data_IF_381775895903
#
_entry.id   IF_381775895903
#
_cell.length_a   1.000
_cell.length_b   1.000
_cell.length_c   1.000
_cell.angle_alpha   90.00
_cell.angle_beta   90.00
_cell.angle_gamma   90.00
#
_symmetry.space_group_name_H-M   'P 1'
#
loop_
_entity.id
_entity.type
_entity.pdbx_description
1 polymer ?
#
# COMPACT_ATOMS: atom_id res chain seq x y z
N UNK A 1 -12.55 -13.74 37.61
CA UNK A 1 -12.99 -12.52 36.37
C UNK A 1 -12.43 -12.20 35.41
N UNK A 2 -11.15 -12.36 35.17
CA UNK A 2 -10.15 -12.00 34.71
C UNK A 2 -9.47 -12.03 33.23
N UNK A 3 -10.18 -13.70 33.55
CA UNK A 3 -9.71 -14.99 32.51
C UNK A 3 -10.73 -15.18 31.93
N UNK A 4 -11.83 -15.18 31.62
CA UNK A 4 -13.01 -15.11 30.92
C UNK A 4 -13.11 -14.36 29.59
N UNK A 5 -12.92 -13.24 29.70
CA UNK A 5 -13.13 -12.21 28.89
C UNK A 5 -12.10 -12.07 27.64
N UNK A 6 -11.11 -12.52 27.81
CA UNK A 6 -10.53 -12.71 26.62
C UNK A 6 -10.85 -14.51 26.12
N UNK A 7 -11.03 -15.24 26.52
CA UNK A 7 -12.07 -16.47 25.87
C UNK A 7 -13.39 -16.44 25.52
N UNK A 8 -14.02 -15.28 25.94
CA UNK A 8 -15.29 -14.87 25.19
C UNK A 8 -14.71 -14.59 23.79
N UNK A 9 -13.82 -13.22 24.08
CA UNK A 9 -13.44 -12.32 22.94
C UNK A 9 -12.65 -13.39 21.72
N UNK A 10 -12.01 -14.28 22.30
CA UNK A 10 -11.77 -15.17 21.32
C UNK A 10 -13.03 -16.33 20.39
N UNK A 11 -13.62 -16.79 21.18
CA UNK A 11 -15.08 -16.84 20.63
C UNK A 11 -15.87 -16.37 19.60
N UNK A 12 -15.78 -15.42 20.32
CA UNK A 12 -16.75 -13.89 19.33
C UNK A 12 -16.00 -13.77 17.58
N UNK A 13 -15.10 -13.79 17.80
CA UNK A 13 -13.91 -13.16 16.88
C UNK A 13 -13.64 -14.46 16.15
N UNK A 14 -13.36 -15.71 16.50
CA UNK A 14 -13.25 -16.90 15.54
C UNK A 14 -14.48 -17.40 15.18
N UNK A 15 -16.10 -17.34 15.57
CA UNK A 15 -17.18 -17.44 14.85
C UNK A 15 -17.22 -16.59 13.83
N UNK A 16 -17.19 -14.94 14.24
CA UNK A 16 -17.62 -14.14 13.12
C UNK A 16 -16.82 -14.30 11.78
N UNK A 17 -15.46 -14.81 11.85
CA UNK A 17 -14.61 -15.48 10.86
C UNK A 17 -15.18 -16.50 10.30
N UNK A 18 -15.58 -17.46 11.24
CA UNK A 18 -16.02 -18.63 10.29
C UNK A 18 -17.44 -18.59 9.27
N UNK A 19 -17.90 -17.93 10.05
CA UNK A 19 -19.51 -17.64 9.27
C UNK A 19 -19.25 -16.55 8.40
N UNK A 20 -18.11 -15.41 8.35
CA UNK A 20 -17.85 -14.73 6.89
C UNK A 20 -16.95 -15.92 5.98
N UNK A 21 -16.33 -16.96 6.30
CA UNK A 21 -15.78 -17.95 5.42
C UNK A 21 -16.61 -18.68 4.79
N UNK A 22 -17.92 -18.98 5.09
CA UNK A 22 -18.90 -19.74 4.46
C UNK A 22 -20.05 -19.17 3.88
N UNK A 23 -19.93 -17.91 3.74
CA UNK A 23 -21.34 -17.35 2.66
C UNK A 23 -20.56 -16.83 1.68
N UNK A 24 -19.15 -16.69 1.36
CA UNK A 24 -17.89 -16.34 0.13
C UNK A 24 -17.54 -17.81 0.22
N UNK A 25 -17.50 -18.65 -0.46
CA UNK A 25 -16.87 -19.78 -1.21
C UNK A 25 -15.57 -19.21 -1.97
N UNK A 26 -13.88 -19.05 -1.29
CA UNK A 26 -13.04 -18.65 -1.69
C UNK A 26 -12.99 -18.93 -3.50
N UNK A 27 -12.65 -17.49 -4.56
CA UNK A 27 -12.91 -18.44 -5.53
C UNK A 27 -11.37 -19.27 -5.72
N UNK A 28 -12.09 -20.98 -6.70
CA UNK A 28 -11.30 -21.78 -6.44
C UNK A 28 -9.86 -21.46 -7.12
N UNK A 29 -8.65 -21.93 -6.28
CA UNK A 29 -7.13 -21.57 -7.15
C UNK A 29 -7.60 -22.52 -8.67
N UNK A 30 -7.79 -21.73 -9.57
CA UNK A 30 -7.73 -22.57 -10.96
C UNK A 30 -6.21 -22.25 -10.81
N UNK A 31 -5.47 -23.76 -11.12
CA UNK A 31 -4.53 -23.88 -11.54
C UNK A 31 -4.71 -23.87 -13.01
N UNK A 32 -4.46 -23.33 -13.66
CA UNK A 32 -4.08 -23.29 -15.13
C UNK A 32 -3.12 -21.97 -15.67
N UNK A 33 -2.26 -22.44 -16.58
CA UNK A 33 -1.62 -21.65 -17.84
C UNK A 33 -0.43 -20.66 -17.17
N UNK A 34 0.38 -20.80 -16.82
CA UNK A 34 1.62 -19.79 -17.57
C UNK A 34 1.33 -19.33 -18.49
N UNK A 35 1.32 -17.86 -18.97
CA UNK A 35 2.14 -17.04 -20.02
C UNK A 35 3.33 -16.95 -19.66
N UNK A 36 4.16 -17.74 -20.62
CA UNK A 36 5.35 -17.29 -20.93
C UNK A 36 5.64 -15.96 -20.88
N UNK A 37 6.83 -15.20 -20.28
CA UNK A 37 7.45 -14.29 -20.59
C UNK A 37 6.89 -13.31 -21.34
N UNK A 38 5.57 -12.13 -20.62
CA UNK A 38 4.98 -11.13 -21.07
C UNK A 38 6.03 -10.18 -19.88
N UNK A 39 7.20 -9.87 -21.00
CA UNK A 39 7.73 -8.27 -20.35
C UNK A 39 6.75 -7.51 -20.12
N UNK A 40 7.00 -6.94 -18.68
CA UNK A 40 6.30 -5.86 -18.28
C UNK A 40 6.70 -4.79 -19.00
N UNK A 41 6.16 -4.41 -20.06
CA UNK A 41 6.62 -3.08 -20.57
C UNK A 41 6.25 -2.21 -19.88
N UNK A 42 7.17 -1.65 -18.63
CA UNK A 42 6.28 -0.51 -18.52
C UNK A 42 6.32 0.37 -19.46
N UNK A 43 4.74 0.68 -19.90
CA UNK A 43 4.51 1.56 -20.56
C UNK A 43 4.65 3.17 -20.16
N UNK A 44 5.73 3.66 -19.61
CA UNK A 44 6.20 5.26 -19.41
C UNK A 44 5.27 5.59 -20.29
N UNK A 45 4.49 6.52 -20.82
CA UNK A 45 3.63 7.68 -21.12
C UNK A 45 4.44 8.33 -21.73
N UNK A 46 5.12 8.13 -23.26
CA UNK A 46 5.76 9.36 -23.99
C UNK A 46 5.05 10.51 -23.85
N UNK A 47 4.02 11.23 -23.33
CA UNK A 47 4.24 12.78 -24.04
C UNK A 47 3.93 13.53 -23.46
N UNK A 48 4.52 14.56 -23.73
CA UNK A 48 4.60 15.89 -23.52
C UNK A 48 4.00 16.47 -22.46
N UNK A 49 4.78 17.06 -21.43
CA UNK A 49 4.18 18.47 -20.64
C UNK A 49 3.62 17.88 -19.31
N UNK A 50 4.29 17.19 -18.64
CA UNK A 50 3.98 16.94 -16.78
C UNK A 50 5.15 16.94 -16.16
N UNK A 51 4.99 17.79 -14.81
CA UNK A 51 6.55 18.00 -13.92
C UNK A 51 7.10 17.08 -13.73
N UNK A 52 8.38 16.51 -13.64
CA UNK A 52 8.89 15.06 -13.41
C UNK A 52 8.00 14.34 -12.01
N UNK A 53 7.09 13.35 -12.72
CA UNK A 53 6.59 12.69 -11.81
C UNK A 53 8.28 11.53 -10.91
N UNK A 54 8.42 12.02 -10.25
CA UNK A 54 9.54 11.37 -8.93
C UNK A 54 9.99 10.33 -9.44
N UNK A 55 11.34 9.63 -10.34
CA UNK A 55 11.90 8.65 -10.51
C UNK A 55 12.55 7.66 -9.16
N UNK A 56 12.02 8.33 -7.98
CA UNK A 56 12.33 7.97 -6.95
C UNK A 56 11.13 7.77 -5.81
N UNK A 57 11.32 6.48 -5.16
CA UNK A 57 10.61 6.21 -4.08
C UNK A 57 10.17 7.54 -3.24
N UNK A 58 8.87 7.85 -3.28
CA UNK A 58 8.27 9.15 -2.01
C UNK A 58 8.91 8.11 -0.50
N UNK A 59 8.99 6.86 -0.64
CA UNK A 59 9.61 6.49 0.09
C UNK A 59 11.20 6.13 0.72
N UNK A 60 11.60 6.20 -0.71
CA UNK A 60 13.49 6.37 -0.59
C UNK A 60 13.67 7.42 -0.33
N UNK A 61 12.61 8.63 -1.05
CA UNK A 61 12.87 10.19 -0.16
C UNK A 61 12.70 10.34 1.05
N UNK A 62 12.14 9.55 2.12
CA UNK A 62 11.45 9.40 3.29
C UNK A 62 12.88 8.69 4.14
N UNK A 63 12.99 7.94 3.28
CA UNK A 63 14.72 7.11 3.66
C UNK A 63 15.63 8.13 4.18
N UNK A 64 16.02 8.57 3.05
CA UNK A 64 17.33 9.62 3.03
C UNK A 64 16.93 10.52 3.77
N UNK A 65 15.92 11.68 4.07
CA UNK A 65 15.19 12.22 4.90
C UNK A 65 15.54 11.66 6.52
N UNK A 66 15.37 10.47 6.75
CA UNK A 66 15.68 10.55 7.95
C UNK A 66 16.88 9.82 8.49
N UNK A 67 17.75 9.16 7.22
CA UNK A 67 19.14 9.10 7.43
C UNK A 67 19.97 10.59 7.40
N UNK A 68 19.90 11.23 7.27
CA UNK A 68 19.87 12.52 7.30
C UNK A 68 20.18 13.48 8.49
N UNK A 69 18.97 12.71 9.17
CA UNK A 69 18.64 13.45 10.64
C UNK A 69 19.44 12.75 11.70
N UNK A 70 20.24 11.40 11.61
CA UNK A 70 21.02 10.95 12.64
C UNK A 70 20.17 10.46 13.89
N UNK A 71 18.83 10.20 13.73
CA UNK A 71 18.13 9.68 15.06
C UNK A 71 18.49 8.52 15.31
N UNK A 72 18.12 8.89 16.51
CA UNK A 72 17.76 7.16 17.53
C UNK A 72 17.25 6.48 16.67
N UNK A 73 17.10 4.90 17.08
CA UNK A 73 16.67 3.82 16.31
C UNK A 73 15.29 4.17 15.90
N UNK A 74 14.39 4.29 17.22
CA UNK A 74 13.36 4.52 17.79
C UNK A 74 12.51 6.02 16.68
N UNK A 75 12.94 6.71 16.95
CA UNK A 75 12.93 7.80 16.55
C UNK A 75 12.91 8.25 15.11
N UNK A 76 14.15 7.11 14.23
CA UNK A 76 13.74 7.23 12.63
C UNK A 76 12.89 6.29 12.45
N UNK A 77 12.51 5.59 13.08
CA UNK A 77 11.10 4.23 12.81
C UNK A 77 9.60 5.03 13.05
N UNK A 78 9.64 6.45 13.69
CA UNK A 78 8.80 7.37 14.14
C UNK A 78 8.19 8.49 12.60
N UNK A 79 9.68 8.70 12.92
CA UNK A 79 9.55 9.97 11.50
C UNK A 79 9.52 8.96 10.21
N UNK A 80 10.06 7.82 10.22
CA UNK A 80 9.91 7.15 8.84
C UNK A 80 8.41 7.08 8.32
N UNK A 81 7.58 6.31 9.51
CA UNK A 81 6.13 6.12 9.18
C UNK A 81 5.54 7.42 8.95
N UNK A 82 5.59 8.27 9.60
CA UNK A 82 4.99 9.62 9.59
C UNK A 82 5.13 10.24 7.94
N UNK A 83 6.55 10.13 7.80
CA UNK A 83 6.93 10.61 6.25
C UNK A 83 6.26 9.66 5.30
N UNK A 84 5.95 8.20 5.37
CA UNK A 84 5.47 7.93 4.43
C UNK A 84 3.80 7.55 4.45
N UNK A 85 3.47 8.29 5.62
CA UNK A 85 1.58 8.66 5.58
C UNK A 85 1.30 9.36 4.99
N UNK A 86 2.22 10.76 5.18
CA UNK A 86 2.42 12.08 4.39
C UNK A 86 2.39 12.14 3.21
N UNK A 87 3.46 11.17 2.34
CA UNK A 87 4.02 11.15 1.50
C UNK A 87 2.12 10.36 0.68
N UNK A 88 1.54 9.73 1.23
CA UNK A 88 0.35 8.79 0.87
C UNK A 88 -0.43 9.94 0.28
N UNK A 89 -0.84 11.15 1.55
CA UNK A 89 -1.94 12.08 1.43
C UNK A 89 -1.20 12.87 -0.06
N UNK A 90 -0.05 12.95 0.04
CA UNK A 90 0.67 13.68 -1.16
C UNK A 90 0.07 13.34 -2.30
N UNK A 91 0.39 11.87 -2.74
CA UNK A 91 0.10 10.92 -3.81
C UNK A 91 -1.19 11.25 -4.21
N UNK A 92 -2.20 11.13 -3.22
CA UNK A 92 -3.56 11.61 -3.58
C UNK A 92 -3.79 12.47 -3.76
N UNK A 93 -3.58 13.25 -2.89
CA UNK A 93 -3.63 14.85 -3.55
C UNK A 93 -3.35 14.83 -5.16
N UNK A 94 -2.29 14.76 -5.28
CA UNK A 94 -1.87 14.68 -7.09
C UNK A 94 -2.88 13.26 -7.71
N UNK A 95 -3.36 12.49 -7.39
CA UNK A 95 -4.06 11.73 -7.97
C UNK A 95 -5.57 12.05 -8.35
N UNK A 96 -6.08 12.96 -7.30
CA UNK A 96 -7.10 14.11 -7.35
C UNK A 96 -7.03 15.18 -8.27
N UNK A 97 -6.16 15.77 -8.26
CA UNK A 97 -5.37 16.54 -9.35
C UNK A 97 -5.67 16.34 -10.75
N UNK A 98 -4.81 15.29 -10.99
CA UNK A 98 -4.83 14.22 -12.13
C UNK A 98 -6.52 13.91 -12.47
N UNK A 99 -7.66 14.56 -12.12
CA UNK A 99 -9.09 13.48 -11.93
C UNK A 99 -9.10 11.88 -11.88
N UNK A 100 -8.38 11.38 -11.46
CA UNK A 100 -8.02 9.65 -11.21
C UNK A 100 -9.54 9.31 -10.12
N UNK A 101 -9.95 8.72 -10.38
CA UNK A 101 -11.35 7.93 -10.02
C UNK A 101 -11.06 6.40 -9.78
N UNK A 102 -11.67 5.62 -8.80
CA UNK A 102 -11.79 4.28 -8.78
C UNK A 102 -10.29 3.72 -8.76
N UNK A 103 -10.10 2.36 -9.13
CA UNK A 103 -8.95 1.60 -8.94
C UNK A 103 -8.36 2.30 -9.61
N UNK A 104 -7.60 3.65 -10.41
CA UNK A 104 -6.64 3.75 -10.86
C UNK A 104 -6.02 4.48 -10.12
N UNK A 105 -6.86 5.57 -8.82
CA UNK A 105 -6.28 6.21 -8.25
C UNK A 105 -5.62 5.51 -6.83
N UNK A 106 -5.93 4.26 -7.10
CA UNK A 106 -5.19 3.06 -6.07
C UNK A 106 -4.05 2.54 -6.57
N UNK A 107 -4.20 2.43 -8.04
CA UNK A 107 -2.86 1.78 -8.31
C UNK A 107 -2.01 3.41 -8.02
N UNK A 108 -2.41 4.32 -8.85
CA UNK A 108 -1.48 5.47 -8.65
C UNK A 108 -1.14 5.82 -7.19
N UNK A 109 -1.70 6.02 -6.43
CA UNK A 109 -1.04 6.11 -5.00
C UNK A 109 -0.21 5.07 -4.54
N UNK A 110 -0.60 3.89 -4.99
CA UNK A 110 0.91 2.46 -4.61
C UNK A 110 1.90 2.68 -5.64
N UNK A 111 1.85 3.32 -6.92
CA UNK A 111 3.25 3.37 -7.58
C UNK A 111 3.58 4.35 -6.76
N UNK A 112 3.42 5.63 -6.73
CA UNK A 112 4.00 7.17 -6.26
C UNK A 112 4.38 7.15 -4.94
N UNK A 113 3.82 5.74 -4.25
CA UNK A 113 4.40 5.56 -2.89
C UNK A 113 5.87 4.48 -2.82
N UNK A 114 5.65 3.73 -3.27
CA UNK A 114 6.75 2.71 -3.80
C UNK A 114 7.80 3.24 -4.70
N UNK A 115 7.82 3.91 -5.95
CA UNK A 115 8.19 4.01 -7.01
C UNK A 115 9.59 5.15 -6.85
#
# INVERSE_FOLDING_TARGET
MRIITPAIYAALLGGAIYIAISQNPLPNAVASVQPEGTKIAYAVPTDSKSPPVVRTGRREVCRQAVTAKHLSRHQARDHMQLCVAQARVECLKQAIDQKLRGAARRVYVKSCVAA
#
